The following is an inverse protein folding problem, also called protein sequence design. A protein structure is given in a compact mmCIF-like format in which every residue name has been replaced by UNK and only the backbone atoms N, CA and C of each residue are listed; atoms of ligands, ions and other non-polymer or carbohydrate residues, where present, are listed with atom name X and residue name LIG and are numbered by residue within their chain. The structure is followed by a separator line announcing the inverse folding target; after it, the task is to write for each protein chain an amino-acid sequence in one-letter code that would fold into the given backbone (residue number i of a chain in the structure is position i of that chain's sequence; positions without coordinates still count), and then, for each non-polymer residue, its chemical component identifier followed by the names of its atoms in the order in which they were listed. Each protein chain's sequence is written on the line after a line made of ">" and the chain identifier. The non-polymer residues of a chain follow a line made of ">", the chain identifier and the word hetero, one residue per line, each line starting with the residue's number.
data_IF_039578038095
#
_entry.id   IF_039578038095
#
_cell.length_a   1.000
_cell.length_b   1.000
_cell.length_c   1.000
_cell.angle_alpha   90.00
_cell.angle_beta   90.00
_cell.angle_gamma   90.00
#
_symmetry.space_group_name_H-M   'P 1'
#
loop_
_entity.id
_entity.type
_entity.pdbx_description
1 polymer ?
#
# COMPACT_ATOMS: atom_id res chain seq x y z
N UNK A 1 -1.61 11.68 3.44
CA UNK A 1 -2.07 12.53 1.96
C UNK A 1 -3.29 13.00 1.93
N UNK A 2 -4.46 12.45 2.46
CA UNK A 2 -5.76 13.10 1.40
C UNK A 2 -6.56 13.52 3.17
N UNK A 3 -6.55 14.48 3.55
CA UNK A 3 -7.23 14.88 5.18
C UNK A 3 -6.68 16.04 4.91
N UNK A 4 -6.53 17.11 4.27
CA UNK A 4 -7.03 18.92 5.02
C UNK A 4 -7.35 19.73 4.03
N UNK A 5 -8.78 19.94 4.18
CA UNK A 5 -9.72 21.39 4.22
C UNK A 5 -8.98 21.83 2.75
N UNK A 6 -9.89 21.97 1.47
CA UNK A 6 -10.69 23.42 1.23
C UNK A 6 -10.03 23.77 -0.06
N UNK A 7 -8.75 22.98 -0.62
CA UNK A 7 -8.48 24.05 -2.28
C UNK A 7 -8.51 22.26 -3.26
N UNK A 8 -9.29 22.69 -4.28
CA UNK A 8 -9.52 21.62 -5.37
C UNK A 8 -7.65 22.17 -6.36
N UNK A 9 -6.95 21.43 -5.49
CA UNK A 9 -5.91 21.63 -6.36
C UNK A 9 -4.66 20.44 -6.22
N UNK A 10 -4.78 19.17 -7.22
CA UNK A 10 -4.68 18.03 -6.58
C UNK A 10 -3.03 17.77 -7.76
N UNK A 11 -2.26 16.73 -6.66
CA UNK A 11 -0.91 16.62 -7.07
C UNK A 11 -0.96 15.43 -8.35
N UNK A 12 0.35 15.58 -8.93
CA UNK A 12 0.33 15.01 -10.28
C UNK A 12 -0.19 13.60 -10.05
N UNK A 13 0.55 13.09 -9.15
CA UNK A 13 -0.44 11.39 -8.98
C UNK A 13 -2.01 11.25 -8.61
N UNK A 14 -2.87 12.16 -8.24
CA UNK A 14 -3.88 12.18 -8.54
C UNK A 14 -4.26 12.70 -9.91
N UNK A 15 -3.42 13.40 -10.57
CA UNK A 15 -4.10 13.28 -12.30
C UNK A 15 -4.04 11.87 -12.51
N UNK A 16 -2.64 11.44 -12.33
CA UNK A 16 -2.75 9.50 -13.06
C UNK A 16 -3.74 8.94 -12.30
N UNK A 17 -4.42 9.18 -11.44
CA UNK A 17 -6.04 8.58 -11.08
C UNK A 17 -6.88 8.95 -12.04
N UNK A 18 -6.86 10.40 -12.67
CA UNK A 18 -8.38 10.41 -13.08
C UNK A 18 -8.31 9.67 -14.18
N UNK A 19 -7.02 9.45 -14.90
CA UNK A 19 -6.91 8.39 -16.10
C UNK A 19 -7.50 6.93 -15.85
N UNK A 20 -7.24 6.01 -15.15
CA UNK A 20 -7.90 4.60 -14.64
C UNK A 20 -8.89 4.87 -13.83
N UNK A 21 -9.18 5.88 -12.88
CA UNK A 21 -10.57 5.65 -11.78
C UNK A 21 -11.37 7.23 -12.52
N UNK A 22 -11.82 7.81 -13.56
CA UNK A 22 -12.22 9.22 -13.81
C UNK A 22 -13.71 9.45 -12.81
N UNK A 23 -14.30 8.22 -12.84
CA UNK A 23 -15.58 8.41 -11.91
C UNK A 23 -15.72 8.00 -10.21
N UNK A 24 -14.09 7.73 -9.83
CA UNK A 24 -14.48 7.19 -8.38
C UNK A 24 -12.81 8.64 -7.91
N UNK A 25 -12.76 9.12 -8.61
CA UNK A 25 -11.88 10.54 -7.95
C UNK A 25 -12.75 11.32 -6.58
N UNK A 26 -13.55 11.44 -6.88
CA UNK A 26 -14.49 12.30 -5.07
C UNK A 26 -14.25 11.09 -3.84
N UNK A 27 -14.23 9.72 -4.55
CA UNK A 27 -14.48 8.94 -3.62
C UNK A 27 -12.46 8.83 -3.29
N UNK A 28 -12.04 8.51 -4.01
CA UNK A 28 -10.32 9.02 -3.82
C UNK A 28 -9.93 9.79 -2.79
N UNK A 29 -10.31 10.89 -2.95
CA UNK A 29 -10.07 12.38 -2.50
C UNK A 29 -10.11 12.20 -1.21
N UNK A 30 -11.59 11.58 -0.59
CA UNK A 30 -12.21 11.39 0.40
C UNK A 30 -11.58 10.49 1.33
N UNK A 31 -12.42 9.58 1.69
CA UNK A 31 -11.98 8.27 2.85
C UNK A 31 -12.65 7.15 1.47
N UNK A 32 -11.08 6.72 1.00
CA UNK A 32 -11.15 5.52 0.17
C UNK A 32 -10.82 4.49 0.66
N UNK A 33 -11.64 3.16 0.82
CA UNK A 33 -11.11 2.01 1.28
C UNK A 33 -9.86 1.59 1.13
N UNK A 34 -9.16 0.64 1.68
CA UNK A 34 -8.01 0.04 1.68
C UNK A 34 -8.01 -0.76 -0.18
N UNK A 35 -8.95 -1.46 -0.52
CA UNK A 35 -8.99 -2.28 -1.48
C UNK A 35 -8.50 -1.81 -2.90
N UNK A 36 -9.50 -0.07 -2.50
CA UNK A 36 -9.48 0.83 -3.86
C UNK A 36 -8.20 1.31 -4.08
N UNK A 37 -7.59 1.98 -2.93
CA UNK A 37 -6.16 2.31 -2.59
C UNK A 37 -5.30 1.40 -2.68
N UNK A 38 -5.31 0.25 -2.22
CA UNK A 38 -4.11 -0.57 -2.79
C UNK A 38 -3.94 -1.17 -4.48
N UNK A 39 -4.61 -1.00 -5.01
CA UNK A 39 -5.06 -1.00 -6.54
C UNK A 39 -4.50 0.00 -7.35
N UNK A 40 -4.89 1.05 -6.93
CA UNK A 40 -4.61 2.49 -7.29
C UNK A 40 -2.96 2.95 -7.48
N UNK A 41 -2.49 2.34 -6.04
CA UNK A 41 -1.33 2.66 -5.81
C UNK A 41 -0.24 1.46 -6.46
N UNK A 42 -0.70 0.50 -6.36
CA UNK A 42 0.31 -0.56 -7.54
C UNK A 42 -0.07 -0.16 -8.90
N UNK A 43 -1.01 0.19 -9.40
CA UNK A 43 -1.19 -0.04 -10.87
C UNK A 43 -0.81 1.48 -11.30
N UNK A 44 -0.41 2.55 -10.69
CA UNK A 44 0.36 3.67 -10.52
C UNK A 44 1.63 3.27 -10.72
N UNK A 45 1.89 2.77 -9.44
CA UNK A 45 3.52 2.43 -9.08
C UNK A 45 4.40 2.23 -10.50
N UNK A 46 3.27 0.99 -10.53
CA UNK A 46 4.02 -0.37 -11.46
C UNK A 46 4.22 0.71 -13.34
N UNK A 47 3.50 1.12 -13.43
CA UNK A 47 2.89 2.21 -14.73
C UNK A 47 4.73 3.48 -14.67
N UNK A 48 4.94 4.17 -13.41
CA UNK A 48 5.69 5.10 -13.14
C UNK A 48 7.07 4.41 -13.02
N UNK A 49 7.25 3.11 -12.34
CA UNK A 49 8.64 2.97 -12.62
C UNK A 49 8.48 2.13 -14.11
N UNK A 50 8.37 1.95 -14.68
CA UNK A 50 8.25 1.08 -16.02
C UNK A 50 8.52 2.44 -17.04
N UNK A 51 8.21 3.78 -16.50
CA UNK A 51 9.01 4.61 -17.18
C UNK A 51 9.81 5.11 -16.89
N UNK A 52 10.52 4.74 -15.49
CA UNK A 52 11.36 5.37 -14.76
C UNK A 52 12.55 4.34 -15.61
N UNK A 53 12.55 3.27 -16.04
CA UNK A 53 13.46 2.35 -16.59
C UNK A 53 13.54 2.29 -18.02
N UNK A 54 12.09 2.72 -18.87
CA UNK A 54 12.63 3.66 -20.25
C UNK A 54 13.51 4.90 -20.31
N UNK A 55 13.25 5.85 -19.48
CA UNK A 55 13.95 7.15 -19.42
C UNK A 55 15.36 6.45 -19.74
N UNK A 56 15.93 6.17 -18.15
CA UNK A 56 17.16 5.46 -17.78
C UNK A 56 17.43 4.16 -18.92
N UNK A 57 17.25 3.53 -19.81
CA UNK A 57 17.61 2.96 -21.02
C UNK A 57 17.76 3.64 -21.75
N UNK A 58 16.89 4.69 -21.95
CA UNK A 58 17.18 5.88 -22.96
C UNK A 58 18.43 6.38 -22.82
N UNK A 59 18.93 7.15 -21.91
CA UNK A 59 19.92 7.66 -21.09
C UNK A 59 20.93 6.82 -21.56
N UNK A 60 21.51 5.50 -21.06
CA UNK A 60 22.58 4.74 -20.90
C UNK A 60 22.75 3.88 -21.84
N UNK A 61 21.54 3.56 -22.56
CA UNK A 61 21.95 2.45 -24.16
C UNK A 61 21.13 2.96 -25.37
N UNK A 62 20.69 4.30 -24.93
CA UNK A 62 20.15 5.06 -26.27
C UNK A 62 19.06 4.26 -26.97
N UNK A 63 18.13 3.54 -26.44
CA UNK A 63 17.15 2.75 -26.45
C UNK A 63 15.87 3.51 -26.09
N UNK A 64 14.87 3.82 -27.35
CA UNK A 64 13.51 4.76 -27.29
C UNK A 64 12.25 4.02 -26.26
N UNK A 65 12.39 2.48 -26.09
CA UNK A 65 11.59 1.23 -25.85
C UNK A 65 12.14 -0.17 -24.85
N UNK A 66 11.60 0.07 -23.88
CA UNK A 66 12.05 -1.07 -23.47
C UNK A 66 11.84 -2.43 -23.84
N UNK A 67 10.80 -2.60 -25.07
CA UNK A 67 10.47 -3.77 -25.74
C UNK A 67 12.46 -4.13 -26.88
N UNK A 68 12.63 -2.69 -27.33
CA UNK A 68 14.22 -2.71 -27.82
C UNK A 68 15.34 -3.07 -27.27
N UNK A 69 15.16 -2.56 -25.57
CA UNK A 69 16.23 -2.86 -24.51
C UNK A 69 16.23 -4.57 -24.65
N UNK A 70 15.33 -5.09 -24.46
CA UNK A 70 14.45 -6.64 -23.87
C UNK A 70 15.05 -7.29 -25.02
N UNK A 71 15.05 -7.06 -26.30
CA UNK A 71 15.01 -7.50 -27.36
C UNK A 71 16.65 -7.98 -27.31
N UNK A 72 17.52 -7.00 -27.01
CA UNK A 72 18.71 -7.03 -27.04
C UNK A 72 19.01 -7.81 -25.47
N UNK A 73 18.53 -8.67 -25.16
CA UNK A 73 18.65 -9.33 -24.32
C UNK A 73 20.11 -9.41 -23.32
N UNK A 74 19.73 -8.37 -22.20
CA UNK A 74 20.69 -7.55 -21.18
C UNK A 74 21.03 -8.89 -20.21
N UNK A 75 22.35 -8.50 -19.91
CA UNK A 75 22.61 -9.27 -18.58
C UNK A 75 21.96 -9.18 -17.36
N UNK A 76 22.26 -9.91 -16.75
CA UNK A 76 21.26 -9.98 -15.05
C UNK A 76 22.19 -8.60 -14.32
N UNK A 77 23.74 -8.21 -14.48
CA UNK A 77 24.30 -7.54 -13.73
C UNK A 77 24.08 -6.18 -14.37
N UNK A 78 23.39 -5.94 -15.87
CA UNK A 78 23.06 -4.59 -16.52
C UNK A 78 22.02 -4.09 -15.69
N UNK A 79 20.91 -5.13 -15.69
CA UNK A 79 19.66 -5.49 -14.73
C UNK A 79 19.92 -4.27 -13.36
N UNK A 80 20.50 -5.17 -12.75
CA UNK A 80 21.14 -4.57 -11.49
C UNK A 80 21.82 -3.14 -11.37
N UNK A 81 22.94 -3.14 -12.72
CA UNK A 81 23.35 -1.51 -12.68
C UNK A 81 22.41 -0.41 -12.48
N UNK A 82 21.50 -0.73 -14.06
CA UNK A 82 20.43 0.27 -14.26
C UNK A 82 19.72 0.18 -13.11
N UNK A 83 18.67 -0.89 -12.28
CA UNK A 83 17.90 -0.67 -11.27
C UNK A 83 18.76 0.59 -10.02
N UNK A 84 19.92 -0.21 -10.02
CA UNK A 84 20.90 1.07 -8.71
C UNK A 84 20.72 2.68 -9.55
N UNK A 85 20.81 3.01 -10.56
CA UNK A 85 20.89 4.30 -11.11
C UNK A 85 19.80 4.47 -10.89
N UNK A 86 18.32 4.32 -11.07
CA UNK A 86 16.96 4.27 -10.94
C UNK A 86 16.48 5.36 -9.29
N UNK A 87 17.29 4.10 -8.47
CA UNK A 87 17.47 4.38 -7.19
C UNK A 87 18.14 5.79 -6.81
N UNK A 88 19.22 6.19 -7.01
CA UNK A 88 19.75 7.11 -7.53
C UNK A 88 19.14 8.85 -8.29
N UNK A 89 18.20 8.59 -8.97
CA UNK A 89 18.29 9.13 -9.97
C UNK A 89 17.12 9.55 -9.86
N UNK A 90 15.97 8.92 -9.76
CA UNK A 90 14.50 8.99 -9.76
C UNK A 90 13.48 8.71 -8.38
N UNK A 91 14.47 8.33 -7.23
CA UNK A 91 13.72 8.08 -6.28
C UNK A 91 14.44 9.59 -4.79
N UNK A 92 13.85 9.80 -4.05
CA UNK A 92 14.11 11.32 -3.15
C UNK A 92 15.06 11.08 -1.66
N UNK A 93 16.34 11.23 -1.76
CA UNK A 93 17.13 11.13 -1.42
C UNK A 93 17.30 12.32 -0.16
N UNK A 94 18.58 12.06 0.71
CA UNK A 94 19.45 13.66 1.23
C UNK A 94 19.52 14.53 0.87
N UNK A 95 19.19 14.94 -0.67
CA UNK A 95 19.47 16.55 -1.57
C UNK A 95 18.24 16.95 -2.11
N UNK A 96 16.72 15.97 -1.54
CA UNK A 96 15.84 16.79 -2.11
C UNK A 96 15.01 18.15 -0.96
N UNK A 97 15.99 18.96 0.04
CA UNK A 97 16.13 20.00 0.81
C UNK A 97 16.95 20.69 -0.45
N UNK A 98 17.92 20.51 -0.73
CA UNK A 98 18.98 21.59 -1.05
C UNK A 98 18.18 21.89 -2.35
N UNK A 99 17.03 21.25 -3.10
CA UNK A 99 16.44 21.42 -4.54
C UNK A 99 15.39 22.35 -3.81
N UNK A 100 15.12 22.16 -2.42
CA UNK A 100 13.88 23.14 -2.30
C UNK A 100 14.27 24.75 -2.55
N UNK A 101 15.76 24.81 -1.84
CA UNK A 101 16.23 25.81 -1.29
C UNK A 101 16.62 26.57 -2.76
N UNK A 102 16.57 26.09 -4.01
CA UNK A 102 16.95 26.66 -5.55
C UNK A 102 16.34 27.40 -5.73
N UNK A 103 16.85 28.27 -6.17
CA UNK A 103 15.76 29.49 -7.00
C UNK A 103 15.07 29.43 -8.23
N UNK A 104 13.84 30.01 -8.01
CA UNK A 104 12.35 29.60 -8.66
C UNK A 104 13.12 29.00 -9.86
N UNK A 105 13.82 30.03 -11.06
CA UNK A 105 13.89 29.58 -12.40
C UNK A 105 15.14 28.47 -12.52
N UNK A 106 15.64 27.48 -11.61
CA UNK A 106 16.07 26.58 -11.84
C UNK A 106 15.90 24.77 -11.04
N UNK A 107 14.48 25.17 -10.31
CA UNK A 107 13.62 24.26 -9.69
C UNK A 107 12.60 24.02 -10.86
N UNK A 108 12.73 22.37 -10.74
CA UNK A 108 11.42 21.28 -11.42
C UNK A 108 10.45 21.21 -10.25
N UNK A 109 9.40 21.54 -9.78
CA UNK A 109 8.28 21.58 -8.86
C UNK A 109 7.88 19.85 -9.10
N UNK A 110 7.33 19.66 -10.36
CA UNK A 110 7.20 18.56 -10.49
C UNK A 110 7.85 17.50 -10.35
N UNK A 111 8.96 17.11 -10.55
CA UNK A 111 10.24 16.59 -10.56
C UNK A 111 10.39 16.13 -8.61
N UNK A 112 10.50 16.93 -8.10
CA UNK A 112 10.77 17.15 -6.64
C UNK A 112 9.48 16.07 -6.25
N UNK A 113 8.33 16.76 -7.04
CA UNK A 113 7.27 16.00 -6.30
C UNK A 113 7.22 13.80 -7.07
N UNK A 114 8.15 14.02 -7.88
CA UNK A 114 8.11 12.91 -8.95
C UNK A 114 8.78 11.91 -8.03
N UNK A 115 10.02 12.12 -7.79
CA UNK A 115 11.11 11.64 -6.50
C UNK A 115 10.41 11.57 -5.65
N UNK A 116 9.10 12.28 -4.68
CA UNK A 116 9.01 11.83 -3.68
C UNK A 116 7.95 10.73 -3.75
N UNK A 117 6.93 11.21 -4.50
CA UNK A 117 6.01 10.01 -5.34
C UNK A 117 6.95 8.29 -5.49
N UNK A 118 7.93 8.25 -6.20
CA UNK A 118 8.75 7.34 -6.36
C UNK A 118 8.84 6.35 -5.28
N UNK A 119 9.57 7.05 -3.85
CA UNK A 119 9.79 6.83 -3.03
C UNK A 119 8.80 5.95 -1.96
N UNK A 120 7.64 6.81 -2.05
CA UNK A 120 6.71 6.44 -1.54
C UNK A 120 5.93 5.14 -2.04
N UNK A 121 6.18 5.08 -3.25
CA UNK A 121 5.83 3.95 -4.48
C UNK A 121 6.63 2.09 -4.09
N UNK A 122 7.74 2.30 -3.95
CA UNK A 122 8.73 1.65 -3.47
C UNK A 122 8.79 1.30 -2.40
N UNK A 123 8.38 2.10 -1.01
CA UNK A 123 8.49 2.08 0.14
C UNK A 123 6.90 0.48 0.56
N UNK A 124 5.65 1.27 -0.57
CA UNK A 124 4.54 0.44 -0.32
C UNK A 124 4.49 -1.23 -0.51
N UNK A 125 5.69 -1.21 -2.22
CA UNK A 125 5.73 -2.48 -2.82
C UNK A 125 6.35 -3.16 -1.81
N UNK A 126 7.73 -2.61 -1.24
CA UNK A 126 8.72 -3.70 -0.64
C UNK A 126 7.57 -4.07 0.80
N UNK A 127 6.84 -2.99 1.14
CA UNK A 127 5.77 -3.96 2.29
C UNK A 127 5.29 -4.53 1.99
N UNK A 128 4.63 -4.66 0.75
CA UNK A 128 3.47 -5.27 0.07
C UNK A 128 4.52 -7.09 -0.06
N UNK A 129 5.49 -7.03 -0.70
CA UNK A 129 6.35 -7.63 -0.66
C UNK A 129 6.75 -8.57 0.04
N UNK A 130 7.01 -8.00 1.53
CA UNK A 130 7.73 -8.78 2.22
C UNK A 130 6.36 -9.93 3.43
N UNK A 131 4.97 -8.88 2.88
CA UNK A 131 3.82 -9.38 3.53
C UNK A 131 3.51 -10.55 3.06
N UNK A 132 3.47 -10.45 1.52
CA UNK A 132 3.41 -11.39 0.56
C UNK A 132 3.91 -12.41 1.19
N UNK A 133 5.39 -12.16 1.03
CA UNK A 133 6.28 -13.25 1.14
C UNK A 133 6.28 -13.62 2.50
N UNK A 134 5.53 -13.11 3.62
CA UNK A 134 5.74 -14.32 4.78
C UNK A 134 7.36 -14.12 5.66
N UNK A 135 8.03 -12.69 5.20
CA UNK A 135 9.22 -12.24 5.86
C UNK A 135 8.87 -10.97 6.63
N UNK A 136 9.10 -11.37 8.17
CA UNK A 136 8.29 -10.82 8.94
C UNK A 136 9.81 -9.45 9.35
N UNK A 137 10.71 -10.04 8.93
CA UNK A 137 12.11 -9.43 9.51
C UNK A 137 12.04 -8.11 8.89
N UNK A 138 11.54 -8.52 7.24
CA UNK A 138 11.82 -7.32 6.24
C UNK A 138 10.49 -6.30 6.29
N UNK A 139 9.64 -6.93 6.56
CA UNK A 139 8.11 -6.37 7.15
C UNK A 139 8.42 -5.12 8.47
N UNK A 140 9.23 -5.93 9.52
CA UNK A 140 9.85 -4.82 11.16
C UNK A 140 10.61 -3.70 10.07
N UNK A 141 11.61 -3.94 9.25
CA UNK A 141 12.43 -2.94 8.54
C UNK A 141 11.46 -1.96 7.91
N UNK A 142 10.48 -2.41 7.18
CA UNK A 142 9.62 -1.02 6.56
C UNK A 142 8.86 -0.40 7.47
N UNK A 143 8.89 -1.07 9.29
CA UNK A 143 7.84 -0.05 10.21
C UNK A 143 8.64 1.37 10.68
N UNK A 144 9.85 1.92 10.53
CA UNK A 144 10.42 2.86 10.98
C UNK A 144 10.01 3.92 10.26
N UNK A 145 10.33 4.15 8.45
CA UNK A 145 10.06 4.84 7.75
C UNK A 145 8.29 5.01 7.22
N UNK A 146 7.45 3.90 7.97
CA UNK A 146 6.02 4.24 8.11
C UNK A 146 6.10 5.22 9.50
N UNK A 147 6.44 4.47 10.45
CA UNK A 147 6.06 5.72 11.52
C UNK A 147 6.50 7.32 11.09
N UNK A 148 7.89 7.49 10.68
CA UNK A 148 7.59 8.66 10.27
C UNK A 148 6.89 9.24 9.34
N UNK A 149 6.76 8.87 8.40
CA UNK A 149 5.30 8.91 7.25
C UNK A 149 3.82 8.87 7.73
N UNK A 150 3.75 8.51 9.22
CA UNK A 150 2.45 8.13 9.75
C UNK A 150 2.56 9.63 11.15
N UNK A 151 3.81 9.73 11.36
CA UNK A 151 3.58 10.72 12.42
C UNK A 151 3.64 11.90 11.63
N UNK A 152 4.16 12.47 10.27
CA UNK A 152 4.11 13.60 9.56
C UNK A 152 2.76 13.95 9.00
N UNK A 153 1.79 12.69 8.57
CA UNK A 153 0.09 12.71 8.47
C UNK A 153 -0.52 12.95 9.86
N UNK A 154 0.37 13.11 10.99
CA UNK A 154 -0.97 12.92 12.31
C UNK A 154 -1.49 12.05 12.53
N UNK A 155 -1.03 11.01 12.34
CA UNK A 155 -1.42 9.24 12.40
C UNK A 155 -0.76 9.02 13.87
N UNK A 156 -0.67 9.84 15.04
CA UNK A 156 -0.11 9.55 16.32
C UNK A 156 -0.61 8.24 17.21
N UNK A 157 -1.78 7.82 17.05
CA UNK A 157 -1.89 6.52 17.47
C UNK A 157 -1.44 5.30 16.79
N UNK A 158 -1.17 5.23 15.39
CA UNK A 158 -0.59 4.24 14.85
C UNK A 158 0.73 4.20 15.13
N UNK A 159 1.52 5.73 15.02
CA UNK A 159 2.85 6.05 15.63
C UNK A 159 3.12 5.66 16.71
N UNK A 160 2.45 5.54 17.99
CA UNK A 160 2.54 5.49 19.03
C UNK A 160 2.65 4.09 19.39
N UNK A 161 2.00 2.96 18.92
CA UNK A 161 1.35 2.02 18.78
C UNK A 161 2.81 0.56 17.96
N UNK A 162 3.08 1.48 16.47
CA UNK A 162 4.00 0.80 16.09
C UNK A 162 5.72 0.69 16.58
N UNK A 163 5.87 2.21 17.20
CA UNK A 163 7.39 2.15 18.35
C UNK A 163 7.23 1.36 19.52
N UNK A 164 6.05 1.24 20.16
CA UNK A 164 5.90 0.25 21.40
C UNK A 164 5.95 -0.71 21.08
N UNK A 165 5.43 -1.39 19.93
CA UNK A 165 5.76 -2.81 19.64
C UNK A 165 7.00 -2.88 18.91
N UNK A 166 7.46 -1.97 18.15
CA UNK A 166 8.83 -2.73 18.05
C UNK A 166 9.87 -2.50 19.50
N UNK A 167 9.96 -1.40 19.82
CA UNK A 167 10.88 -1.28 21.41
C UNK A 167 10.82 -2.43 22.18
N UNK A 168 9.49 -2.99 22.51
CA UNK A 168 8.93 -4.42 23.09
C UNK A 168 9.38 -5.48 22.48
N UNK A 169 9.48 -5.91 21.12
CA UNK A 169 10.01 -6.87 20.76
C UNK A 169 11.56 -6.89 20.54
N UNK A 170 11.88 -5.60 20.15
CA UNK A 170 13.39 -5.51 20.16
C UNK A 170 14.39 -5.65 21.96
N UNK A 171 13.68 -5.14 23.26
CA UNK A 171 14.25 -4.75 24.07
C UNK A 171 13.36 -4.75 24.97
N UNK A 172 12.49 -5.90 25.03
CA UNK A 172 11.59 -6.02 26.30
C UNK A 172 11.15 -7.41 26.58
N UNK A 173 10.72 -8.46 25.39
CA UNK A 173 10.59 -9.32 25.24
C UNK A 173 11.51 -10.41 25.42
N UNK A 174 11.49 -11.49 25.82
CA UNK A 174 12.17 -12.56 26.19
C UNK A 174 11.82 -13.47 25.00
N UNK A 175 13.10 -14.09 24.25
CA UNK A 175 13.68 -14.48 23.05
C UNK A 175 12.17 -15.70 23.17
N UNK A 176 11.82 -16.25 23.43
CA UNK A 176 10.61 -17.38 22.89
C UNK A 176 9.33 -16.44 22.54
N UNK A 177 9.05 -15.24 23.58
CA UNK A 177 7.66 -14.90 23.24
C UNK A 177 7.81 -13.84 22.23
N UNK A 178 9.43 -13.10 21.95
CA UNK A 178 9.38 -12.12 20.56
C UNK A 178 9.51 -13.33 19.41
N UNK A 179 9.65 -14.67 19.44
CA UNK A 179 9.40 -15.46 18.16
C UNK A 179 7.99 -15.58 18.18
N UNK A 180 7.33 -16.21 19.27
CA UNK A 180 5.94 -16.73 19.20
C UNK A 180 5.01 -15.19 18.55
N UNK A 181 5.49 -14.00 18.76
CA UNK A 181 4.55 -12.73 18.22
C UNK A 181 4.88 -12.64 16.79
N UNK A 182 5.89 -13.02 16.46
CA UNK A 182 6.46 -12.60 15.31
C UNK A 182 5.92 -13.99 14.16
N UNK A 183 5.58 -15.07 14.63
CA UNK A 183 5.49 -16.15 13.79
C UNK A 183 4.01 -15.68 13.62
N UNK A 184 3.08 -15.04 14.56
CA UNK A 184 1.35 -15.07 14.72
C UNK A 184 0.96 -13.79 13.61
N UNK A 185 1.76 -12.65 13.43
CA UNK A 185 1.78 -11.53 12.50
C UNK A 185 0.86 -11.74 11.33
N UNK A 186 1.28 -12.59 10.48
CA UNK A 186 1.10 -12.82 9.50
C UNK A 186 0.82 -14.90 9.39
N UNK A 187 -0.02 -15.20 8.44
CA UNK A 187 -0.38 -16.34 8.40
C UNK A 187 -0.63 -16.90 6.70
N UNK A 188 -0.61 -17.80 6.84
CA UNK A 188 -0.53 -18.48 4.96
C UNK A 188 -1.50 -19.51 5.28
N UNK A 189 -2.85 -19.26 4.89
CA UNK A 189 -4.17 -20.40 4.84
C UNK A 189 -4.13 -21.38 3.78
N UNK A 190 -3.13 -20.69 2.80
CA UNK A 190 -3.45 -21.26 1.88
C UNK A 190 -2.21 -22.88 1.65
N UNK A 191 -0.93 -22.48 2.24
CA UNK A 191 0.54 -22.81 2.27
C UNK A 191 1.18 -23.02 0.81
N UNK A 192 0.44 -21.47 0.03
CA UNK A 192 1.29 -21.24 -1.31
C UNK A 192 2.29 -20.19 -1.09
N UNK A 193 3.37 -20.13 -1.42
CA UNK A 193 4.59 -19.11 -2.06
C UNK A 193 3.74 -17.89 -2.47
N UNK A 194 4.20 -16.72 -1.65
CA UNK A 194 3.61 -14.94 -2.04
C UNK A 194 2.17 -15.47 -1.81
N UNK A 195 1.32 -15.84 -0.47
CA UNK A 195 0.16 -15.49 -0.20
C UNK A 195 -0.27 -15.68 1.25
N UNK A 196 0.89 -15.19 2.19
CA UNK A 196 0.93 -14.82 3.11
C UNK A 196 0.04 -13.18 2.86
N UNK A 197 -0.85 -13.38 4.70
CA UNK A 197 -1.75 -12.40 5.20
C UNK A 197 -1.76 -12.11 6.55
N UNK A 198 -1.51 -11.06 6.32
CA UNK A 198 -1.97 -10.14 7.74
C UNK A 198 -2.97 -11.13 8.93
N UNK A 199 -2.62 -11.44 10.18
CA UNK A 199 -3.61 -12.18 10.63
C UNK A 199 -4.85 -11.39 10.84
N UNK A 200 -5.20 -10.54 10.83
CA UNK A 200 -6.27 -9.24 11.20
C UNK A 200 -7.02 -9.59 10.34
N UNK A 201 -6.55 -9.92 9.07
CA UNK A 201 -7.20 -9.88 7.43
C UNK A 201 -8.11 -11.36 7.73
N UNK A 202 -7.40 -12.82 8.46
CA UNK A 202 -8.16 -13.92 8.49
C UNK A 202 -8.82 -13.49 9.61
N UNK A 203 -8.32 -12.98 10.74
CA UNK A 203 -9.59 -12.82 11.69
C UNK A 203 -10.54 -12.03 11.39
N UNK A 204 -11.11 -10.69 10.47
CA UNK A 204 -12.10 -10.12 10.19
C UNK A 204 -12.96 -10.59 9.23
N UNK A 205 -12.01 -11.83 8.63
CA UNK A 205 -12.80 -12.84 7.42
C UNK A 205 -13.45 -13.86 8.26
N UNK A 206 -13.25 -13.68 9.27
CA UNK A 206 -14.14 -15.11 10.37
C UNK A 206 -15.28 -14.20 11.11
N UNK A 207 -15.16 -13.43 11.48
CA UNK A 207 -15.56 -11.97 12.37
C UNK A 207 -16.86 -11.78 10.95
N UNK A 208 -16.84 -11.47 9.61
CA UNK A 208 -17.51 -11.17 8.75
C UNK A 208 -19.29 -12.54 8.81
N UNK A 209 -17.91 -13.71 8.94
CA UNK A 209 -19.34 -15.30 8.62
C UNK A 209 -19.78 -15.15 9.92
N UNK A 210 -19.20 -15.17 10.93
CA UNK A 210 -19.46 -15.05 12.13
C UNK A 210 -20.70 -14.06 12.99
N UNK A 211 -20.42 -12.82 12.33
CA UNK A 211 -21.64 -11.25 12.80
C UNK A 211 -22.55 -11.59 11.49
N UNK A 212 -22.15 -11.85 10.28
CA UNK A 212 -22.79 -11.04 9.18
C UNK A 212 -23.82 -11.99 8.53
N UNK A 213 -22.64 -13.41 8.46
CA UNK A 213 -23.67 -14.17 7.24
C UNK A 213 -24.44 -15.20 8.26
N UNK A 214 -23.61 -15.84 9.20
CA UNK A 214 -24.38 -17.00 9.84
C UNK A 214 -24.94 -16.66 11.31
N UNK A 215 -25.17 -15.33 11.23
CA UNK A 215 -25.42 -15.06 13.28
C UNK A 215 -26.96 -14.84 12.94
N UNK A 216 -27.82 -14.70 11.81
CA UNK A 216 -29.38 -15.06 12.12
C UNK A 216 -29.66 -14.00 11.56
N UNK A 217 -31.16 -13.69 11.58
CA UNK A 217 -31.98 -12.27 10.72
C UNK A 217 -32.17 -11.83 11.75
N UNK A 218 -32.69 -10.72 11.81
CA UNK A 218 -34.18 -10.08 13.12
C UNK A 218 -33.68 -10.48 14.68
N UNK A 219 -35.17 -10.47 14.92
CA UNK A 219 -34.82 -11.46 16.35
C UNK A 219 -34.34 -12.02 17.10
N UNK A 220 -34.00 -13.44 15.63
CA UNK A 220 -33.22 -14.45 16.16
C UNK A 220 -31.25 -13.79 16.15
N UNK A 221 -30.94 -12.43 15.81
CA UNK A 221 -29.70 -12.05 15.81
C UNK A 221 -28.82 -12.00 16.83
N UNK A 222 -29.32 -12.90 18.30
CA UNK A 222 -28.86 -12.40 19.45
C UNK A 222 -27.29 -13.38 19.88
N UNK A 223 -26.55 -12.53 20.93
CA UNK A 223 -25.39 -13.14 21.25
C UNK A 223 -25.10 -14.84 21.15
N UNK A 224 -26.08 -15.29 22.27
CA UNK A 224 -26.30 -16.45 22.41
C UNK A 224 -26.33 -17.34 21.26
N UNK A 225 -26.70 -16.97 20.47
CA UNK A 225 -26.88 -17.74 19.16
C UNK A 225 -25.64 -17.21 18.12
N UNK A 226 -25.18 -16.04 18.19
CA UNK A 226 -23.93 -16.03 17.77
C UNK A 226 -22.80 -17.10 17.88
N UNK A 227 -22.83 -17.57 19.52
CA UNK A 227 -21.78 -18.08 20.01
C UNK A 227 -21.41 -19.20 19.71
N UNK A 228 -23.17 -19.77 19.67
CA UNK A 228 -23.37 -21.04 19.42
C UNK A 228 -22.93 -21.24 17.67
N UNK A 229 -23.02 -20.65 17.19
CA UNK A 229 -23.18 -20.55 15.55
C UNK A 229 -21.51 -20.55 15.11
N UNK A 230 -20.67 -19.84 15.74
CA UNK A 230 -19.22 -19.62 15.71
C UNK A 230 -18.31 -20.43 15.24
N UNK A 231 -18.78 -22.07 16.63
CA UNK A 231 -17.98 -22.81 16.50
C UNK A 231 -18.47 -23.83 15.48
N UNK A 232 -19.62 -23.79 14.70
CA UNK A 232 -19.80 -24.25 13.19
C UNK A 232 -19.28 -23.53 11.92
N UNK A 233 -19.43 -22.96 11.99
CA UNK A 233 -18.76 -22.17 10.72
C UNK A 233 -18.04 -22.39 9.91
N UNK A 234 -17.12 -23.32 9.96
CA UNK A 234 -16.67 -24.02 9.46
C UNK A 234 -17.13 -25.15 8.47
N UNK A 235 -17.69 -26.03 9.07
CA UNK A 235 -18.94 -26.75 9.26
C UNK A 235 -20.18 -26.49 7.64
N UNK A 236 -20.35 -25.07 8.48
CA UNK A 236 -21.29 -24.22 7.23
C UNK A 236 -20.54 -23.78 5.80
N UNK A 237 -18.88 -23.27 6.08
CA UNK A 237 -18.42 -23.37 4.79
C UNK A 237 -18.20 -24.72 3.92
N UNK A 238 -17.72 -25.74 4.36
CA UNK A 238 -17.52 -26.96 3.94
C UNK A 238 -19.26 -27.13 3.36
N UNK A 239 -20.07 -27.22 3.62
CA UNK A 239 -21.55 -27.82 3.82
C UNK A 239 -22.05 -26.72 1.82
N UNK A 240 -21.65 -25.21 2.59
CA UNK A 240 -21.82 -24.03 1.33
C UNK A 240 -20.71 -24.94 -0.11
N UNK A 241 -20.22 -25.18 0.30
CA UNK A 241 -19.09 -25.27 -0.84
C UNK A 241 -19.79 -26.84 -1.52
N UNK A 242 -19.82 -28.17 -0.52
CA UNK A 242 -19.87 -29.35 -1.49
C UNK A 242 -21.23 -29.20 -2.07
N UNK A 243 -22.88 -28.75 -1.53
CA UNK A 243 -23.47 -28.05 -2.25
C UNK A 243 -23.58 -27.43 -3.24
N UNK A 244 -22.77 -26.50 -3.59
CA UNK A 244 -22.42 -25.85 -5.01
C UNK A 244 -21.83 -26.97 -5.85
N UNK A 245 -21.37 -27.74 -5.45
CA UNK A 245 -20.40 -28.98 -6.29
C UNK A 245 -21.62 -29.80 -6.62
N UNK A 246 -22.75 -30.23 -6.11
CA UNK A 246 -23.17 -30.66 -6.21
C UNK A 246 -24.15 -30.44 -7.22
N UNK A 247 -24.90 -29.28 -7.51
CA UNK A 247 -25.31 -28.82 -8.55
C UNK A 247 -24.59 -28.40 -9.90
N UNK A 248 -23.17 -28.66 -9.82
CA UNK A 248 -22.74 -28.46 -10.93
C UNK A 248 -22.59 -27.01 -11.37
N UNK A 249 -22.97 -25.61 -10.67
CA UNK A 249 -22.21 -24.60 -10.51
C UNK A 249 -20.76 -24.44 -10.99
N UNK A 250 -20.13 -25.27 -11.35
CA UNK A 250 -18.60 -25.38 -11.62
C UNK A 250 -18.05 -24.71 -12.55
N UNK A 251 -19.09 -23.47 -13.23
CA UNK A 251 -18.69 -22.53 -14.12
C UNK A 251 -18.56 -21.14 -13.47
N UNK A 252 -19.42 -20.93 -12.38
CA UNK A 252 -19.25 -19.92 -11.29
C UNK A 252 -17.90 -20.17 -10.74
N UNK A 253 -16.53 -19.35 -11.28
CA UNK A 253 -15.52 -19.48 -10.17
C UNK A 253 -15.60 -18.12 -9.41
N UNK A 254 -15.69 -18.40 -8.00
CA UNK A 254 -15.14 -17.57 -7.19
C UNK A 254 -13.86 -17.18 -7.01
N UNK A 255 -13.19 -17.29 -8.19
CA UNK A 255 -11.85 -16.53 -8.08
C UNK A 255 -12.27 -15.26 -9.37
N UNK A 256 -11.98 -14.86 -8.48
CA UNK A 256 -11.04 -13.33 -9.51
C UNK A 256 -10.04 -13.64 -10.09
N UNK A 257 -10.07 -13.80 -11.45
CA UNK A 257 -9.06 -13.46 -12.93
C UNK A 257 -8.79 -12.34 -12.38
N UNK A 258 -7.30 -12.22 -12.08
CA UNK A 258 -6.39 -11.01 -12.25
C UNK A 258 -6.92 -10.15 -13.32
N UNK A 259 -7.20 -8.59 -13.28
CA UNK A 259 -7.63 -8.15 -14.06
C UNK A 259 -7.05 -7.67 -15.44
N UNK A 260 -6.98 -8.12 -16.69
CA UNK A 260 -5.98 -7.62 -17.39
C UNK A 260 -5.94 -6.48 -17.43
N UNK A 261 -4.77 -6.22 -17.10
CA UNK A 261 -3.94 -4.54 -17.42
C UNK A 261 -3.34 -3.88 -18.21
N UNK A 262 -3.61 -4.52 -19.08
CA UNK A 262 -2.61 -4.07 -20.49
C UNK A 262 -3.66 -2.72 -20.82
N UNK A 263 -4.50 -2.41 -21.23
CA UNK A 263 -5.13 -1.28 -21.57
C UNK A 263 -5.27 -0.17 -20.63
N UNK A 264 -4.73 -0.48 -19.07
CA UNK A 264 -4.59 0.43 -18.30
C UNK A 264 -3.33 1.19 -17.96
N UNK A 265 -2.03 0.10 -18.17
CA UNK A 265 -0.94 -0.06 -17.99
C UNK A 265 -0.63 1.16 -19.17
N UNK A 266 -0.86 0.53 -20.60
CA UNK A 266 -1.09 1.41 -21.98
C UNK A 266 -1.70 2.70 -21.65
N UNK A 267 -2.78 3.32 -20.77
CA UNK A 267 -3.26 4.26 -20.84
C UNK A 267 -2.32 5.88 -20.03
N UNK A 268 -1.94 4.64 -18.83
CA UNK A 268 -0.86 5.08 -17.86
C UNK A 268 0.38 6.00 -18.18
N UNK A 269 0.72 4.51 -19.03
CA UNK A 269 1.73 5.40 -19.81
C UNK A 269 1.86 6.45 -21.17
N UNK A 270 0.94 6.36 -21.85
CA UNK A 270 0.69 7.72 -22.59
C UNK A 270 0.66 8.69 -21.91
N UNK A 271 -0.01 8.80 -20.43
CA UNK A 271 -0.13 9.66 -19.51
C UNK A 271 1.55 10.64 -19.78
N UNK A 272 2.44 9.47 -18.72
CA UNK A 272 3.62 9.80 -18.14
C UNK A 272 4.34 10.09 -19.39
N UNK A 273 4.51 9.49 -20.50
CA UNK A 273 4.78 9.69 -22.04
C UNK A 273 4.81 11.69 -22.07
N UNK A 274 3.24 11.83 -22.02
CA UNK A 274 2.93 12.95 -22.69
C UNK A 274 3.48 14.24 -21.86
N UNK A 275 3.04 13.97 -20.79
CA UNK A 275 3.60 14.93 -19.50
C UNK A 275 4.97 15.15 -18.93
N UNK A 276 5.47 14.12 -19.62
CA UNK A 276 7.39 14.23 -19.16
C UNK A 276 7.52 13.67 -18.22
N UNK A 277 6.83 12.68 -17.14
CA UNK A 277 6.59 13.02 -15.72
C UNK A 277 8.34 13.12 -14.65
N UNK A 278 9.04 12.08 -15.54
CA UNK A 278 10.30 11.26 -14.95
C UNK A 278 11.38 11.90 -16.28
N UNK A 279 11.10 13.22 -16.60
CA UNK A 279 12.03 14.59 -17.43
C UNK A 279 12.17 15.64 -16.56
N UNK A 280 13.61 15.61 -16.33
CA UNK A 280 13.84 17.45 -15.56
C UNK A 280 13.80 18.17 -16.31
N UNK A 281 13.18 19.31 -16.11
CA UNK A 281 12.83 20.16 -16.91
C UNK A 281 12.96 21.76 -15.96
N UNK A 282 13.80 22.15 -16.33
CA UNK A 282 13.85 24.13 -15.52
C UNK A 282 12.54 24.37 -15.28
N UNK A 283 12.41 25.58 -14.52
CA UNK A 283 11.37 26.02 -14.15
C UNK A 283 10.19 25.58 -14.30
N UNK A 284 10.09 24.09 -14.58
CA UNK A 284 8.30 23.54 -14.81
C UNK A 284 7.72 23.57 -13.33
N UNK A 285 6.88 24.20 -12.82
CA UNK A 285 5.97 24.78 -12.04
C UNK A 285 4.58 23.58 -11.90
N UNK A 286 4.08 23.03 -10.92
CA UNK A 286 3.11 22.11 -10.34
C UNK A 286 2.12 23.31 -9.72
N UNK A 287 0.74 22.74 -9.57
CA UNK A 287 -0.30 23.62 -8.70
C UNK A 287 -0.35 23.21 -7.99
N UNK A 288 0.07 21.76 -7.28
CA UNK A 288 0.37 21.22 -5.90
C UNK A 288 1.96 21.05 -5.44
N UNK A 289 2.68 21.16 -4.61
CA UNK A 289 3.89 20.87 -3.84
C UNK A 289 3.36 19.94 -3.14
N UNK A 290 4.11 18.60 -3.42
CA UNK A 290 3.70 17.44 -1.83
C UNK A 290 4.90 17.66 -1.36
N UNK A 291 3.97 17.67 0.44
CA UNK A 291 5.05 17.56 1.25
C UNK A 291 6.01 16.92 1.69
N UNK A 292 7.36 16.79 2.18
CA UNK A 292 7.89 15.54 2.66
C UNK A 292 7.35 15.32 3.96
N UNK A 293 6.31 14.17 3.92
CA UNK A 293 5.73 13.62 4.88
C UNK A 293 6.77 13.25 6.04
N UNK A 294 7.26 12.05 5.35
CA UNK A 294 8.63 11.56 6.47
C UNK A 294 9.43 12.39 6.82
N UNK A 295 10.12 13.73 6.57
CA UNK A 295 11.05 14.50 7.26
C UNK A 295 10.36 15.56 7.99
N UNK A 296 9.09 15.57 7.84
CA UNK A 296 8.36 16.56 8.86
C UNK A 296 7.94 15.44 9.64
N UNK A 297 7.64 14.35 9.55
CA UNK A 297 7.61 12.77 10.79
C UNK A 297 8.88 12.90 11.69
N UNK A 298 9.71 12.58 11.14
CA UNK A 298 11.34 13.13 11.60
C UNK A 298 11.46 14.12 12.72
N UNK A 299 11.42 15.53 12.13
CA UNK A 299 11.31 16.34 12.64
C UNK A 299 10.46 16.63 13.55
N UNK A 300 8.75 16.22 13.70
CA UNK A 300 7.88 16.59 15.00
C UNK A 300 8.21 15.22 16.04
N UNK A 301 9.23 14.06 15.50
CA UNK A 301 9.81 13.22 16.81
C UNK A 301 10.86 13.20 17.53
N UNK A 302 11.74 14.07 16.82
CA UNK A 302 12.80 14.93 17.42
C UNK A 302 12.56 15.70 18.62
N UNK A 303 11.06 17.11 17.83
CA UNK A 303 11.27 18.06 18.61
C UNK A 303 10.28 17.50 19.87
N UNK A 304 9.48 16.48 19.80
CA UNK A 304 8.69 16.01 20.83
C UNK A 304 9.18 15.14 22.01
N UNK A 305 10.61 15.26 22.05
CA UNK A 305 11.26 14.69 23.14
C UNK A 305 10.90 13.20 23.87
N UNK A 306 10.53 12.34 23.07
CA UNK A 306 9.74 11.16 23.90
C UNK A 306 9.03 11.00 24.57
N UNK A 307 7.85 12.07 24.80
CA UNK A 307 6.76 11.46 25.79
C UNK A 307 5.83 10.67 25.58
N UNK A 308 6.40 9.69 25.41
CA UNK A 308 5.42 8.32 25.26
C UNK A 308 4.17 7.65 26.25
N UNK A 309 4.71 8.62 27.42
CA UNK A 309 3.89 7.91 28.24
C UNK A 309 2.31 8.82 28.57
N UNK A 310 2.05 9.49 27.38
CA UNK A 310 0.50 9.59 27.19
C UNK A 310 -1.06 9.02 26.56
N UNK A 311 -0.63 7.67 26.34
CA UNK A 311 -1.84 6.73 26.35
C UNK A 311 -2.38 5.84 28.07
N UNK A 312 -2.60 6.75 28.59
CA UNK A 312 -3.48 5.61 29.33
C UNK A 312 -4.58 5.61 28.82
N UNK A 313 -5.28 4.65 29.17
CA UNK A 313 -7.17 4.18 28.94
C UNK A 313 -7.84 5.06 28.37
N UNK A 314 -7.63 5.43 27.19
CA UNK A 314 -9.15 6.31 26.54
C UNK A 314 -9.55 5.87 25.48
N UNK A 315 -10.66 5.16 25.91
CA UNK A 315 -11.90 4.50 24.87
C UNK A 315 -11.20 3.92 23.58
N UNK A 316 -12.15 2.55 23.67
CA UNK A 316 -11.63 1.41 23.04
C UNK A 316 -12.92 1.46 21.56
N UNK A 317 -13.10 2.85 21.24
CA UNK A 317 -13.61 3.39 20.43
C UNK A 317 -12.53 3.02 18.78
N UNK A 318 -12.73 1.84 18.81
CA UNK A 318 -12.10 1.63 16.88
C UNK A 318 -12.46 2.10 15.81
N UNK A 319 -11.55 3.30 15.50
CA UNK A 319 -11.61 4.25 14.71
C UNK A 319 -12.31 3.81 13.54
N UNK A 320 -13.61 3.76 13.56
CA UNK A 320 -14.59 3.53 12.18
C UNK A 320 -13.96 1.67 12.02
N UNK A 321 -14.66 1.35 12.36
CA UNK A 321 -14.54 -0.76 11.50
C UNK A 321 -14.46 0.05 10.35
N UNK A 322 -13.71 -0.12 9.38
CA UNK A 322 -13.82 -0.32 7.68
C UNK A 322 -14.53 -1.22 7.52
N UNK A 323 -16.17 -0.84 7.12
CA UNK A 323 -17.21 -1.72 7.02
C UNK A 323 -16.38 -2.09 5.39
N UNK A 324 -15.77 -3.73 5.44
CA UNK A 324 -15.63 -4.09 3.91
C UNK A 324 -16.93 -4.17 3.94
N UNK A 325 -17.26 -3.63 2.51
CA UNK A 325 -18.81 -3.76 1.66
C UNK A 325 -18.77 -5.17 0.89
N UNK A 326 -19.34 -5.92 2.11
CA UNK A 326 -19.04 -7.78 2.17
C UNK A 326 -20.39 -8.14 1.09
N UNK A 327 -20.30 -7.35 0.23
CA UNK A 327 -21.45 -7.86 -0.98
C UNK A 327 -20.87 -9.07 -1.77
N UNK A 328 -19.78 -9.14 -1.73
CA UNK A 328 -19.08 -10.69 -2.44
C UNK A 328 -18.33 -10.83 -1.24
N UNK A 329 -18.48 -11.78 0.19
CA UNK A 329 -18.17 -12.49 1.31
C UNK A 329 -17.42 -13.69 0.72
N UNK A 330 -16.42 -13.66 0.18
CA UNK A 330 -15.68 -15.06 -0.09
C UNK A 330 -13.97 -14.59 0.08
N UNK A 331 -13.05 -14.37 1.13
CA UNK A 331 -11.78 -14.19 0.69
C UNK A 331 -11.42 -15.56 -0.27
N UNK A 332 -10.89 -15.39 -1.24
CA UNK A 332 -9.54 -16.00 -1.77
C UNK A 332 -8.92 -16.97 -0.88
N UNK A 333 -9.36 -17.80 -0.28
CA UNK A 333 -8.50 -18.99 0.38
C UNK A 333 -8.05 -19.97 -0.81
#
# INVERSE_FOLDING_TARGET
>A
MLRNSASRTYASTVLTVTEIRPKETGKIASKPGFRRMHEVIKHIGVASRLDCWREETKKVHHVDTLEDWASRKPLWASIEALAANLVQGYVADMHLPEMHTQREDLRDKQWENTLLCEQYFLLYEEMSYAMNAGDIGRVETCFMPWVFIFRGCGKHKYVSQMIKFLHNVHRVYPPQLKRAIRMNILCNPMGKRHQFRAIDWWVEHNNLYIKRIYSGAFSNRTKRRILKQAALVEVYKKVRISFKGMFALNHRTYRHLAPKMERTLKKLRTYVETHEVHVVKRARSTKHLVPDVAELGVNKLLSAGMDLDGAGDADDAMDGEIEVNGNEGDLEV
#
